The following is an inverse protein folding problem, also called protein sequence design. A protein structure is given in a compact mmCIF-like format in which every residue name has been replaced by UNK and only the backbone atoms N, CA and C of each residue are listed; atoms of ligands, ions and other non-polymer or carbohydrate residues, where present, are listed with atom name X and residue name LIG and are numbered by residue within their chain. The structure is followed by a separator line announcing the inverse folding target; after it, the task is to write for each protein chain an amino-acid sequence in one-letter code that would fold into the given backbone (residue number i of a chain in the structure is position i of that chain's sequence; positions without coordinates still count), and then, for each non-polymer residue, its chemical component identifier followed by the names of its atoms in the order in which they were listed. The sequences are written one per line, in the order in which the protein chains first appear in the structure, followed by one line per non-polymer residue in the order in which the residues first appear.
data_IF_648809124144
#
_entry.id   IF_648809124144
#
_cell.length_a   1.000
_cell.length_b   1.000
_cell.length_c   1.000
_cell.angle_alpha   90.00
_cell.angle_beta   90.00
_cell.angle_gamma   90.00
#
_symmetry.space_group_name_H-M   'P 1'
#
loop_
_entity.id
_entity.type
_entity.pdbx_description
1 polymer ?
#
# COMPACT_ATOMS: atom_id res chain seq x y z
N UNK A 1 -32.12 -11.55 0.48
CA UNK A 1 -32.70 -10.59 1.39
C UNK A 1 -32.86 -11.85 2.53
N UNK A 2 -32.12 -11.36 4.12
CA UNK A 2 -32.06 -11.82 5.00
C UNK A 2 -33.18 -11.97 5.75
N UNK A 3 -33.91 -13.39 5.95
CA UNK A 3 -35.07 -13.15 6.99
C UNK A 3 -34.98 -12.81 8.39
N UNK A 4 -35.91 -12.09 8.76
CA UNK A 4 -35.65 -11.02 10.01
C UNK A 4 -36.21 -12.25 10.82
N UNK A 5 -35.40 -12.98 11.48
CA UNK A 5 -35.76 -13.69 13.17
C UNK A 5 -36.50 -13.25 14.33
N UNK A 6 -37.74 -13.64 14.64
CA UNK A 6 -38.66 -13.24 15.56
C UNK A 6 -37.57 -12.67 16.54
N UNK A 7 -38.39 -11.80 17.47
CA UNK A 7 -37.94 -11.31 18.64
C UNK A 7 -37.92 -12.26 19.76
N UNK A 8 -38.70 -13.14 20.12
CA UNK A 8 -38.25 -14.37 20.83
C UNK A 8 -37.61 -15.70 20.53
N UNK A 9 -36.72 -15.49 19.14
CA UNK A 9 -35.91 -16.74 19.04
C UNK A 9 -34.64 -16.88 19.53
N UNK A 10 -34.60 -18.20 19.94
CA UNK A 10 -33.10 -18.34 20.38
C UNK A 10 -32.00 -17.94 19.63
N UNK A 11 -30.62 -17.38 20.46
CA UNK A 11 -29.73 -17.06 19.72
C UNK A 11 -28.96 -17.61 20.52
N UNK A 12 -27.84 -18.46 19.79
CA UNK A 12 -26.73 -18.70 19.90
C UNK A 12 -25.30 -17.68 20.26
N UNK A 13 -25.01 -18.09 21.30
CA UNK A 13 -23.85 -17.09 21.12
C UNK A 13 -21.88 -17.41 21.16
N UNK A 14 -20.81 -17.67 20.73
CA UNK A 14 -19.97 -18.04 20.90
C UNK A 14 -19.39 -17.34 22.10
N UNK A 15 -18.77 -18.87 22.95
CA UNK A 15 -17.89 -18.13 24.12
C UNK A 15 -16.88 -17.15 24.28
N UNK A 16 -16.15 -17.41 22.76
CA UNK A 16 -15.00 -16.79 21.98
C UNK A 16 -15.31 -15.30 22.18
N UNK A 17 -16.54 -14.41 21.92
CA UNK A 17 -16.81 -13.32 21.64
C UNK A 17 -16.69 -12.51 23.40
N UNK A 18 -15.73 -11.29 22.91
CA UNK A 18 -15.36 -10.71 24.43
C UNK A 18 -16.42 -9.83 24.68
N UNK A 19 -16.43 -9.51 26.45
CA UNK A 19 -17.29 -8.91 26.79
C UNK A 19 -17.38 -7.72 26.76
N UNK A 20 -18.13 -6.74 26.60
CA UNK A 20 -18.53 -5.74 26.11
C UNK A 20 -17.79 -4.45 27.15
N UNK A 21 -18.25 -5.04 28.03
CA UNK A 21 -17.17 -4.09 29.75
C UNK A 21 -16.87 -5.12 30.49
N UNK A 22 -16.04 -4.54 31.21
CA UNK A 22 -15.21 -5.01 32.04
C UNK A 22 -15.59 -4.44 33.55
N UNK A 23 -16.07 -4.57 34.16
CA UNK A 23 -16.50 -4.52 35.71
C UNK A 23 -15.15 -3.60 36.75
N UNK A 24 -14.97 -2.79 36.89
CA UNK A 24 -13.75 -2.25 38.09
C UNK A 24 -14.38 -2.43 39.42
N UNK A 25 -13.33 -3.59 39.39
CA UNK A 25 -13.16 -3.82 41.06
C UNK A 25 -12.46 -3.51 42.21
N UNK A 26 -13.13 -2.75 43.10
CA UNK A 26 -12.36 -2.35 44.01
C UNK A 26 -11.34 -2.62 44.60
N UNK A 27 -10.22 -2.44 44.29
CA UNK A 27 -8.89 -3.41 45.28
C UNK A 27 -8.01 -3.83 43.89
N UNK A 28 -8.66 -3.95 42.55
CA UNK A 28 -8.08 -4.75 41.78
C UNK A 28 -7.19 -3.18 40.91
N UNK A 29 -6.52 -2.78 40.59
CA UNK A 29 -5.80 -1.93 39.72
C UNK A 29 -5.53 -2.87 38.31
N UNK A 30 -6.34 -2.25 37.61
CA UNK A 30 -6.10 -2.15 36.19
C UNK A 30 -4.58 -1.96 35.55
N UNK A 31 -3.88 -2.68 35.75
CA UNK A 31 -2.46 -1.93 34.81
C UNK A 31 -2.52 -1.12 33.84
N UNK A 32 -2.49 0.08 34.21
CA UNK A 32 -2.52 1.21 33.01
C UNK A 32 -1.71 0.24 32.08
N UNK A 33 -2.09 0.30 30.49
CA UNK A 33 -0.83 -0.10 29.94
C UNK A 33 0.23 1.21 29.45
N UNK A 34 0.76 0.42 29.92
CA UNK A 34 2.60 1.78 30.19
C UNK A 34 2.66 2.12 28.47
N UNK A 35 1.84 3.46 28.20
CA UNK A 35 1.85 3.86 26.78
C UNK A 35 3.19 4.14 26.42
N UNK A 36 4.20 3.46 25.95
CA UNK A 36 5.26 4.37 25.49
C UNK A 36 4.86 5.72 24.86
N UNK A 37 6.03 6.70 25.30
CA UNK A 37 5.61 8.47 25.28
C UNK A 37 5.81 8.67 23.85
N UNK A 38 6.61 8.01 22.79
CA UNK A 38 6.98 7.51 21.95
C UNK A 38 5.78 7.44 20.03
N UNK A 39 4.73 6.27 21.01
CA UNK A 39 3.54 5.73 20.42
C UNK A 39 2.47 6.98 21.37
N UNK A 40 2.22 7.81 22.16
CA UNK A 40 0.68 8.35 22.72
C UNK A 40 0.26 9.14 21.44
N UNK A 41 -0.62 8.84 21.82
CA UNK A 41 -1.78 10.00 20.37
C UNK A 41 -1.77 11.26 21.02
N UNK A 42 -1.53 11.77 22.04
CA UNK A 42 -1.29 12.98 22.54
C UNK A 42 -0.33 14.10 21.47
N UNK A 43 0.55 13.46 21.27
CA UNK A 43 2.02 13.87 20.04
C UNK A 43 1.18 14.08 18.86
N UNK A 44 0.05 13.67 18.57
CA UNK A 44 -0.47 14.07 17.52
C UNK A 44 -0.40 13.42 15.97
N UNK A 45 -0.64 13.82 14.48
CA UNK A 45 -0.20 12.97 13.83
C UNK A 45 1.05 13.36 13.69
N UNK A 46 2.16 12.64 13.06
CA UNK A 46 3.31 12.55 11.99
C UNK A 46 3.62 13.60 10.87
N UNK A 47 4.00 14.18 10.80
CA UNK A 47 4.34 15.27 9.51
C UNK A 47 5.05 14.28 8.76
N UNK A 48 4.22 13.80 7.51
CA UNK A 48 4.97 13.11 6.55
C UNK A 48 5.84 13.60 5.43
N UNK A 49 5.84 14.59 5.70
CA UNK A 49 6.21 15.67 4.08
C UNK A 49 7.91 15.90 4.99
N UNK A 50 7.82 16.11 6.10
CA UNK A 50 9.25 16.59 6.99
C UNK A 50 10.08 15.18 6.94
N UNK A 51 9.26 14.30 7.79
CA UNK A 51 9.53 12.46 7.46
C UNK A 51 10.63 12.10 6.29
N UNK A 52 9.67 12.30 5.21
CA UNK A 52 10.33 11.90 4.20
C UNK A 52 11.26 12.77 3.59
N UNK A 53 11.78 14.03 3.54
CA UNK A 53 13.03 15.03 3.39
C UNK A 53 14.30 14.50 4.73
N UNK A 54 13.97 14.17 5.59
CA UNK A 54 15.10 13.79 6.76
C UNK A 54 15.43 12.48 6.54
N UNK A 55 14.53 11.66 5.94
CA UNK A 55 15.00 10.18 5.34
C UNK A 55 14.97 10.36 4.19
N UNK A 56 15.47 10.82 3.01
CA UNK A 56 14.99 11.37 1.79
C UNK A 56 16.92 10.50 1.38
N UNK A 57 17.96 10.87 1.73
CA UNK A 57 19.43 10.12 2.49
C UNK A 57 19.05 8.63 1.63
N UNK A 58 17.80 7.58 2.50
CA UNK A 58 17.97 6.58 2.57
C UNK A 58 17.24 5.72 0.99
N UNK A 59 17.05 7.11 -0.04
CA UNK A 59 16.29 6.48 -1.15
C UNK A 59 17.45 6.28 -2.02
N UNK A 60 18.45 6.92 -1.67
CA UNK A 60 19.78 7.18 -2.25
C UNK A 60 20.36 6.06 -2.18
N UNK A 61 20.24 5.17 -0.81
CA UNK A 61 21.21 4.23 -0.32
C UNK A 61 20.33 3.24 -0.93
N UNK A 62 19.33 2.77 -1.34
CA UNK A 62 18.15 1.61 -1.35
C UNK A 62 18.34 1.63 -2.82
N UNK A 63 18.67 2.70 -3.79
CA UNK A 63 19.24 2.83 -5.56
C UNK A 63 20.68 2.25 -5.06
N UNK A 64 21.62 2.71 -5.05
CA UNK A 64 22.71 1.40 -4.94
C UNK A 64 22.56 0.25 -5.07
N UNK A 65 22.07 0.22 -3.44
CA UNK A 65 21.86 -1.25 -3.31
C UNK A 65 21.34 -2.10 -4.08
N UNK A 66 19.96 -1.65 -4.73
CA UNK A 66 19.71 -2.30 -5.88
C UNK A 66 20.38 -2.42 -6.76
N UNK A 67 21.50 -1.28 -7.17
CA UNK A 67 22.34 -1.77 -8.26
C UNK A 67 23.77 -2.26 -8.45
N UNK A 68 24.11 -2.57 -7.12
CA UNK A 68 24.44 -3.72 -6.62
C UNK A 68 24.54 -4.88 -6.93
N UNK A 69 23.32 -4.97 -6.55
CA UNK A 69 22.37 -6.50 -6.28
C UNK A 69 22.37 -7.09 -7.81
N UNK A 70 21.64 -6.10 -8.62
CA UNK A 70 21.67 -6.36 -10.17
C UNK A 70 22.83 -6.37 -10.78
N UNK A 71 23.83 -5.73 -10.31
CA UNK A 71 25.62 -6.09 -11.15
C UNK A 71 25.97 -7.69 -11.02
N UNK A 72 25.48 -8.08 -9.14
CA UNK A 72 25.82 -9.24 -8.99
C UNK A 72 24.64 -10.29 -9.43
N UNK A 73 23.80 -10.51 -10.02
CA UNK A 73 22.79 -11.06 -10.36
C UNK A 73 23.44 -10.99 -12.22
N UNK A 74 23.87 -10.28 -12.74
CA UNK A 74 24.47 -10.44 -14.12
C UNK A 74 25.64 -10.92 -14.03
N UNK A 75 26.69 -10.57 -13.36
CA UNK A 75 28.04 -11.55 -13.03
C UNK A 75 28.00 -12.98 -12.91
N UNK A 76 27.71 -13.70 -14.18
CA UNK A 76 28.33 -15.08 -14.37
C UNK A 76 29.02 -15.98 -13.53
N UNK A 77 30.22 -15.14 -13.05
CA UNK A 77 31.25 -15.76 -12.48
C UNK A 77 31.18 -15.98 -11.05
N UNK A 78 30.20 -15.01 -10.35
CA UNK A 78 29.71 -15.22 -9.43
C UNK A 78 28.23 -16.14 -9.45
N UNK A 79 27.47 -15.69 -10.07
CA UNK A 79 25.97 -17.07 -10.28
C UNK A 79 26.48 -18.00 -10.25
N UNK A 80 27.58 -18.37 -10.87
CA UNK A 80 27.65 -19.95 -11.31
C UNK A 80 28.07 -20.71 -10.06
N UNK A 81 29.03 -19.85 -9.11
CA UNK A 81 28.92 -20.37 -7.46
C UNK A 81 28.48 -19.90 -6.78
N UNK A 82 27.46 -19.93 -6.90
CA UNK A 82 26.02 -19.41 -6.06
C UNK A 82 24.78 -21.18 -6.15
N UNK A 83 24.27 -20.79 -4.92
CA UNK A 83 23.23 -22.43 -5.17
C UNK A 83 21.95 -21.66 -5.36
N UNK A 84 21.33 -22.78 -5.86
CA UNK A 84 19.65 -21.81 -6.73
C UNK A 84 18.86 -21.45 -5.50
N UNK A 85 19.05 -21.75 -4.03
CA UNK A 85 18.04 -20.99 -3.00
C UNK A 85 18.87 -19.87 -3.34
N UNK A 86 20.49 -19.35 -3.05
CA UNK A 86 20.65 -18.25 -2.99
C UNK A 86 20.52 -17.53 -4.41
N UNK A 87 20.60 -17.65 -5.23
CA UNK A 87 20.27 -16.87 -6.64
C UNK A 87 18.64 -16.68 -6.17
N UNK A 88 17.37 -17.35 -6.00
CA UNK A 88 16.46 -16.94 -5.84
C UNK A 88 16.03 -15.78 -4.28
N UNK A 89 17.19 -16.16 -3.56
CA UNK A 89 17.43 -14.81 -2.57
C UNK A 89 17.54 -13.37 -3.08
N UNK A 90 18.41 -13.53 -3.31
CA UNK A 90 18.87 -12.16 -4.58
C UNK A 90 18.28 -11.82 -5.36
N UNK A 91 17.07 -13.05 -5.70
CA UNK A 91 15.67 -11.76 -6.96
C UNK A 91 14.99 -11.71 -6.37
N UNK A 92 14.52 -12.32 -5.21
CA UNK A 92 13.74 -12.08 -4.23
C UNK A 92 14.15 -10.76 -3.65
N UNK A 93 15.34 -10.68 -3.16
CA UNK A 93 15.58 -9.17 -2.86
C UNK A 93 15.32 -7.90 -3.43
N UNK A 94 16.03 -8.26 -4.82
CA UNK A 94 16.15 -7.43 -6.00
C UNK A 94 14.70 -6.62 -6.40
N UNK A 95 13.80 -7.88 -6.04
CA UNK A 95 12.08 -7.76 -5.88
C UNK A 95 11.76 -6.73 -5.37
N UNK A 96 11.80 -7.16 -3.92
CA UNK A 96 11.59 -6.25 -2.66
C UNK A 96 11.93 -4.85 -2.84
N UNK A 97 13.08 -4.95 -3.11
CA UNK A 97 13.56 -3.37 -3.51
C UNK A 97 13.61 -2.48 -4.03
N UNK A 98 13.10 -2.85 -5.47
CA UNK A 98 12.15 -2.61 -6.46
C UNK A 98 11.23 -1.99 -6.24
N UNK A 99 10.25 -3.03 -5.56
CA UNK A 99 8.66 -2.88 -5.40
C UNK A 99 8.92 -1.59 -4.36
N UNK A 100 9.48 -1.60 -3.26
CA UNK A 100 9.60 -0.41 -2.11
C UNK A 100 10.23 0.88 -2.83
N UNK A 101 10.95 0.92 -3.98
CA UNK A 101 11.16 2.22 -4.85
C UNK A 101 10.50 2.36 -5.55
N UNK A 102 9.39 1.95 -6.25
CA UNK A 102 8.69 2.36 -6.65
C UNK A 102 7.12 2.72 -6.27
N UNK A 103 7.01 1.93 -4.88
CA UNK A 103 6.10 2.22 -3.48
C UNK A 103 6.02 3.72 -3.63
N UNK A 104 7.77 4.20 -3.45
CA UNK A 104 8.22 5.44 -3.13
C UNK A 104 7.76 6.46 -4.10
N UNK A 105 8.45 6.45 -5.06
CA UNK A 105 7.91 6.91 -6.42
C UNK A 105 6.79 7.49 -6.54
N UNK A 106 5.56 6.40 -6.58
CA UNK A 106 4.48 6.95 -6.51
C UNK A 106 3.87 7.36 -5.90
N UNK A 107 3.78 7.54 -4.13
CA UNK A 107 3.62 8.48 -3.42
C UNK A 107 4.17 9.99 -3.96
N UNK A 108 5.45 9.95 -4.13
CA UNK A 108 6.26 11.67 -4.83
C UNK A 108 5.13 11.80 -5.57
N UNK A 109 4.70 11.35 -6.42
CA UNK A 109 4.09 11.36 -7.94
C UNK A 109 2.85 11.96 -7.56
N UNK A 110 1.95 11.15 -6.61
CA UNK A 110 0.43 11.82 -6.25
C UNK A 110 0.29 12.78 -5.02
N UNK A 111 1.65 13.10 -4.87
CA UNK A 111 2.04 14.19 -3.75
C UNK A 111 1.86 15.56 -4.26
N UNK A 112 3.10 15.01 -5.71
CA UNK A 112 3.23 16.41 -6.15
C UNK A 112 2.45 16.86 -7.40
N UNK A 113 1.76 16.28 -7.76
CA UNK A 113 0.21 16.47 -8.66
C UNK A 113 -1.11 16.67 -7.89
N UNK A 114 -0.77 16.83 -6.40
CA UNK A 114 -1.89 17.59 -5.71
C UNK A 114 -1.30 18.71 -5.35
N UNK A 115 -0.31 18.64 -5.14
CA UNK A 115 0.76 19.86 -4.64
C UNK A 115 0.31 21.41 -6.29
N UNK A 116 0.74 20.84 -6.78
CA UNK A 116 1.08 21.05 -8.20
C UNK A 116 -0.99 21.73 -8.53
N UNK A 117 -1.46 20.88 -8.55
CA UNK A 117 -3.07 21.53 -8.85
C UNK A 117 -3.60 22.43 -8.36
N UNK A 118 -3.28 22.54 -6.48
CA UNK A 118 -3.52 23.22 -5.33
C UNK A 118 -3.09 24.46 -5.41
N UNK A 119 -1.63 25.00 -6.51
CA UNK A 119 -1.47 25.87 -6.89
C UNK A 119 -1.70 26.92 -7.91
N UNK A 120 -2.29 25.79 -8.79
CA UNK A 120 -2.89 26.14 -10.14
C UNK A 120 -4.51 26.65 -10.16
N UNK A 121 -4.92 26.51 -8.76
CA UNK A 121 -6.47 26.43 -8.66
C UNK A 121 -6.49 27.11 -7.30
N UNK A 122 -5.74 27.86 -6.80
CA UNK A 122 -5.86 28.80 -5.91
C UNK A 122 -6.10 28.09 -4.22
N UNK A 123 -5.73 27.13 -4.16
CA UNK A 123 -5.70 26.10 -3.08
C UNK A 123 -7.45 25.11 -3.09
N UNK A 124 -7.79 25.30 -4.09
CA UNK A 124 -9.13 24.09 -4.43
C UNK A 124 -8.87 23.00 -3.91
N UNK A 125 -9.82 22.26 -3.26
CA UNK A 125 -10.08 21.26 -2.53
C UNK A 125 -10.63 19.76 -3.41
N UNK A 126 -9.60 19.13 -3.75
CA UNK A 126 -10.12 18.13 -4.95
C UNK A 126 -10.93 16.59 -4.09
N UNK A 127 -11.60 16.01 -4.28
CA UNK A 127 -12.18 14.78 -4.44
C UNK A 127 -11.61 13.83 -4.50
N UNK A 128 -11.20 12.61 -3.60
CA UNK A 128 -10.49 11.84 -3.87
C UNK A 128 -10.35 11.06 -5.03
N UNK A 129 -11.32 10.81 -5.68
CA UNK A 129 -11.69 10.56 -7.57
C UNK A 129 -11.22 11.24 -8.40
N UNK A 130 -11.35 12.92 -8.25
CA UNK A 130 -10.39 13.42 -9.28
C UNK A 130 -8.85 13.86 -8.49
N UNK A 131 -8.53 13.63 -7.53
CA UNK A 131 -6.78 13.48 -7.09
C UNK A 131 -6.71 11.96 -8.11
N UNK A 132 -6.93 10.77 -8.24
CA UNK A 132 -7.16 9.56 -8.87
C UNK A 132 -6.66 9.95 -10.01
N UNK A 133 -7.52 10.79 -10.71
CA UNK A 133 -7.70 11.20 -12.32
C UNK A 133 -6.22 11.68 -12.88
N UNK A 134 -5.87 12.87 -11.85
CA UNK A 134 -5.22 13.68 -12.33
C UNK A 134 -3.88 12.54 -12.13
N UNK A 135 -3.76 12.04 -10.98
CA UNK A 135 -2.42 10.74 -10.86
C UNK A 135 -2.38 9.89 -11.90
N UNK A 136 -3.53 9.44 -12.44
CA UNK A 136 -3.41 8.59 -13.40
C UNK A 136 -2.71 9.00 -14.96
N UNK A 137 -3.76 10.62 -15.12
CA UNK A 137 -2.87 11.26 -16.07
C UNK A 137 -1.39 11.18 -16.46
N UNK A 138 -0.85 11.62 -15.44
CA UNK A 138 0.79 12.09 -14.90
C UNK A 138 1.10 10.73 -15.41
N UNK A 139 0.51 9.64 -14.36
CA UNK A 139 1.43 8.10 -14.84
C UNK A 139 1.46 7.51 -16.24
N UNK A 140 -0.06 8.19 -17.21
CA UNK A 140 0.50 7.50 -18.43
C UNK A 140 0.95 8.74 -19.44
N UNK A 141 1.27 9.97 -19.04
CA UNK A 141 2.38 10.73 -19.20
C UNK A 141 3.54 10.21 -19.56
N UNK A 142 4.07 9.45 -18.66
CA UNK A 142 5.57 9.26 -17.92
C UNK A 142 5.86 7.94 -18.98
N UNK A 143 4.60 6.91 -19.30
CA UNK A 143 4.81 6.00 -19.82
C UNK A 143 4.93 5.80 -21.35
N UNK A 144 6.07 5.07 -22.20
CA UNK A 144 6.29 4.81 -23.49
C UNK A 144 5.03 4.55 -24.24
N UNK A 145 4.76 4.80 -25.61
CA UNK A 145 3.57 4.66 -26.26
C UNK A 145 3.44 3.06 -26.06
N UNK A 146 4.25 2.30 -26.44
CA UNK A 146 4.17 0.44 -26.12
C UNK A 146 3.59 -0.13 -25.51
N UNK A 147 4.24 0.91 -24.05
CA UNK A 147 3.66 0.15 -22.40
C UNK A 147 2.77 0.83 -22.03
N UNK A 148 1.85 1.95 -22.84
CA UNK A 148 0.84 2.60 -22.70
C UNK A 148 -0.35 1.53 -23.13
N UNK A 149 0.00 1.23 -24.01
CA UNK A 149 -0.84 0.43 -25.14
C UNK A 149 -1.28 -0.86 -24.39
N UNK A 150 -0.15 -1.66 -24.11
CA UNK A 150 -0.10 -2.57 -23.31
C UNK A 150 -0.81 -2.67 -21.70
N UNK A 151 -0.71 -1.50 -21.00
CA UNK A 151 -1.61 -1.12 -20.20
C UNK A 151 -2.84 -1.02 -20.57
N UNK A 152 -3.45 -0.53 -21.35
CA UNK A 152 -4.72 -0.14 -22.14
C UNK A 152 -5.43 -1.65 -22.18
N UNK A 153 -4.64 -2.61 -22.79
CA UNK A 153 -4.68 -3.52 -23.43
C UNK A 153 -5.26 -4.69 -22.43
N UNK A 154 -4.43 -4.83 -21.23
CA UNK A 154 -4.84 -5.23 -20.00
C UNK A 154 -6.07 -4.83 -19.35
N UNK A 155 -6.36 -3.38 -18.94
CA UNK A 155 -7.64 -2.76 -18.80
C UNK A 155 -8.67 -3.45 -19.32
N UNK A 156 -8.42 -3.50 -20.56
CA UNK A 156 -10.10 -4.22 -21.60
C UNK A 156 -9.52 -5.52 -21.27
N UNK A 157 -8.83 -6.16 -20.98
CA UNK A 157 -9.00 -7.72 -20.89
C UNK A 157 -9.97 -7.77 -19.95
N UNK A 158 -9.71 -7.15 -18.29
CA UNK A 158 -9.68 -7.22 -17.48
C UNK A 158 -11.29 -6.55 -17.01
N UNK A 159 -11.57 -6.00 -17.81
CA UNK A 159 -12.98 -5.46 -17.94
C UNK A 159 -13.91 -6.66 -18.27
N UNK A 160 -13.60 -6.80 -19.85
CA UNK A 160 -13.73 -8.15 -20.89
C UNK A 160 -14.65 -9.17 -19.80
N UNK A 161 -13.33 -9.43 -19.01
CA UNK A 161 -13.53 -10.70 -18.35
C UNK A 161 -13.96 -10.48 -16.98
N UNK A 162 -14.44 -9.33 -16.32
CA UNK A 162 -15.60 -9.10 -15.53
C UNK A 162 -16.98 -9.08 -16.02
N UNK A 163 -17.20 -8.23 -17.09
CA UNK A 163 -18.17 -8.24 -17.69
C UNK A 163 -18.94 -9.99 -18.02
N UNK A 164 -18.27 -10.82 -18.76
CA UNK A 164 -18.35 -12.28 -19.07
C UNK A 164 -18.41 -12.91 -17.79
N UNK A 165 -17.82 -12.64 -16.40
CA UNK A 165 -18.06 -13.42 -15.47
C UNK A 165 -19.44 -13.02 -15.04
N UNK A 166 -20.17 -11.31 -14.90
CA UNK A 166 -21.12 -11.07 -14.51
C UNK A 166 -22.63 -11.36 -15.47
N UNK A 167 -22.50 -11.73 -16.61
CA UNK A 167 -22.95 -12.23 -17.49
C UNK A 167 -23.02 -13.72 -17.60
N UNK A 168 -22.75 -14.68 -16.75
CA UNK A 168 -22.17 -15.88 -16.50
C UNK A 168 -22.94 -16.16 -15.92
N UNK A 169 -23.26 -16.16 -14.30
CA UNK A 169 -23.84 -16.26 -13.11
C UNK A 169 -25.40 -15.75 -13.77
N UNK A 170 -26.27 -15.36 -14.45
CA UNK A 170 -27.47 -15.13 -14.69
C UNK A 170 -28.49 -16.23 -15.13
N UNK A 171 -27.78 -17.31 -14.73
CA UNK A 171 -28.89 -18.71 -15.40
C UNK A 171 -28.79 -19.82 -13.95
#
# INVERSE_FOLDING_TARGET
MAEKKHKHAPREESSKKPVSKVREIPGLETKKQQNDIRFDSAFGKVDEDKVLQNYSFLNKYRQNELADLIKMSRDKKLTSKMDEEQLDELNLKISRLRSRLDVIKNREIEAKVVKDYGKQHHGRFLNHRDKQKLVNMKKYETLSGKQREKVIERKRKRKLGKEMKRFGFDK
#
